data_IF_976550494333
#
_entry.id   IF_976550494333
#
_cell.length_a   1.000
_cell.length_b   1.000
_cell.length_c   1.000
_cell.angle_alpha   90.00
_cell.angle_beta   90.00
_cell.angle_gamma   90.00
#
_symmetry.space_group_name_H-M   'P 1'
#
loop_
_entity.id
_entity.type
_entity.pdbx_description
1 polymer ?
#
# COMPACT_ATOMS: atom_id res chain seq x y z
N UNK A 1 -10.59 -22.05 -3.26
CA UNK A 1 -10.43 -20.89 -3.30
C UNK A 1 -10.43 -19.76 -2.27
N UNK A 2 -8.95 -19.51 -2.41
CA UNK A 2 -8.32 -18.40 -1.49
C UNK A 2 -8.65 -17.30 -2.08
N UNK A 3 -9.03 -16.31 -0.84
CA UNK A 3 -9.35 -14.99 -1.03
C UNK A 3 -8.33 -13.83 -0.89
N UNK A 4 -7.36 -13.38 -1.84
CA UNK A 4 -6.38 -12.65 -1.95
C UNK A 4 -6.90 -11.27 -1.61
N UNK A 5 -7.13 -11.06 0.01
CA UNK A 5 -7.37 -9.30 -0.06
C UNK A 5 -5.99 -8.33 -0.16
N UNK A 6 -4.87 -8.68 -0.87
CA UNK A 6 -3.75 -7.37 -1.45
C UNK A 6 -3.73 -7.20 -2.20
N UNK A 7 -3.03 -6.08 -3.48
CA UNK A 7 -3.35 -5.45 -4.07
C UNK A 7 -2.03 -6.43 -4.90
N UNK A 8 -2.45 -5.55 -6.31
CA UNK A 8 -1.36 -6.70 -7.35
C UNK A 8 -0.16 -6.83 -7.31
N UNK A 9 0.70 -5.37 -6.81
CA UNK A 9 1.63 -5.49 -5.77
C UNK A 9 2.46 -6.63 -5.16
N UNK A 10 1.33 -6.87 -3.83
CA UNK A 10 1.71 -7.82 -2.81
C UNK A 10 1.84 -8.66 -3.37
N UNK A 11 0.94 -9.50 -4.45
CA UNK A 11 1.04 -10.83 -5.35
C UNK A 11 2.30 -10.98 -5.91
N UNK A 12 2.71 -9.85 -6.62
CA UNK A 12 4.39 -9.60 -7.22
C UNK A 12 5.28 -10.08 -6.44
N UNK A 13 5.36 -9.08 -5.29
CA UNK A 13 6.75 -9.60 -4.34
C UNK A 13 6.50 -10.67 -3.84
N UNK A 14 5.49 -11.46 -3.61
CA UNK A 14 5.82 -12.87 -3.41
C UNK A 14 6.03 -14.05 -4.05
N UNK A 15 5.59 -14.08 -5.63
CA UNK A 15 6.17 -14.50 -6.64
C UNK A 15 7.68 -14.12 -6.87
N UNK A 16 8.12 -12.74 -6.40
CA UNK A 16 9.39 -12.73 -6.67
C UNK A 16 10.64 -13.15 -5.15
N UNK A 17 9.98 -13.07 -4.23
CA UNK A 17 10.55 -13.71 -3.28
C UNK A 17 10.64 -15.54 -3.43
N UNK A 18 9.61 -15.95 -4.06
CA UNK A 18 9.59 -17.43 -4.10
C UNK A 18 11.04 -17.56 -5.30
N UNK A 19 10.65 -16.75 -6.19
CA UNK A 19 11.49 -17.03 -7.47
C UNK A 19 12.94 -17.09 -6.56
N UNK A 20 13.09 -16.23 -5.64
CA UNK A 20 14.65 -15.94 -5.49
C UNK A 20 15.38 -17.44 -4.27
N UNK A 21 14.26 -17.80 -3.56
CA UNK A 21 14.45 -18.33 -2.57
C UNK A 21 14.24 -19.90 -2.98
N UNK A 22 13.63 -20.30 -4.46
CA UNK A 22 13.35 -21.74 -5.31
C UNK A 22 14.86 -22.04 -5.87
N UNK A 23 15.83 -23.50 -5.61
CA UNK A 23 16.68 -23.87 -6.39
C UNK A 23 16.40 -24.87 -7.29
N UNK A 24 14.84 -25.33 -7.81
CA UNK A 24 13.98 -26.10 -9.16
C UNK A 24 13.72 -25.33 -9.62
N UNK A 25 13.19 -26.27 -10.95
CA UNK A 25 12.13 -25.37 -11.55
C UNK A 25 10.52 -25.46 -11.64
N UNK A 26 9.95 -26.01 -9.95
CA UNK A 26 8.94 -25.12 -9.85
C UNK A 26 9.04 -24.66 -8.19
N UNK A 27 7.98 -23.79 -8.38
CA UNK A 27 7.44 -22.78 -7.04
C UNK A 27 7.09 -24.32 -6.22
N UNK A 28 7.32 -24.42 -4.74
CA UNK A 28 6.89 -25.65 -4.05
C UNK A 28 6.65 -24.44 -3.00
N UNK A 29 5.21 -24.74 -1.95
CA UNK A 29 4.95 -24.49 -1.01
C UNK A 29 6.41 -23.86 0.11
N UNK A 30 7.77 -24.94 0.02
CA UNK A 30 8.64 -24.49 0.88
C UNK A 30 9.38 -23.08 0.07
N UNK A 31 9.09 -22.87 -1.15
CA UNK A 31 9.59 -21.35 -1.32
C UNK A 31 8.84 -20.23 -1.52
N UNK A 32 7.44 -19.98 -1.08
CA UNK A 32 6.71 -19.30 -0.44
C UNK A 32 7.18 -18.80 0.71
N UNK A 33 6.87 -16.97 1.29
CA UNK A 33 7.03 -16.64 2.37
C UNK A 33 6.73 -17.26 3.68
N UNK A 34 6.85 -17.49 4.64
CA UNK A 34 6.37 -18.43 5.73
C UNK A 34 4.94 -17.77 6.04
N UNK A 35 4.51 -17.11 5.76
CA UNK A 35 3.30 -16.73 6.37
C UNK A 35 2.25 -17.07 5.10
N UNK A 36 2.84 -17.80 4.05
CA UNK A 36 1.75 -18.77 3.00
C UNK A 36 2.00 -19.69 3.23
N UNK A 37 3.14 -20.71 4.29
CA UNK A 37 3.18 -21.93 4.23
C UNK A 37 2.42 -22.55 5.47
N UNK A 38 1.53 -23.25 5.50
CA UNK A 38 0.61 -23.63 6.21
C UNK A 38 1.05 -24.54 7.36
N UNK A 39 1.08 -23.99 8.48
CA UNK A 39 1.03 -24.24 9.72
C UNK A 39 0.32 -22.57 10.01
N UNK A 40 -0.89 -22.68 11.14
CA UNK A 40 -1.60 -21.40 11.60
C UNK A 40 -0.22 -20.84 12.82
N UNK A 41 0.57 -20.14 12.51
CA UNK A 41 1.30 -19.29 12.81
C UNK A 41 0.32 -17.96 12.53
N UNK A 42 -1.24 -17.92 12.87
CA UNK A 42 -1.82 -16.73 12.96
C UNK A 42 -0.72 -15.50 13.28
N UNK A 43 0.04 -14.68 12.53
CA UNK A 43 0.37 -13.72 12.59
C UNK A 43 -1.07 -12.92 13.49
N UNK A 44 -1.03 -12.96 14.88
CA UNK A 44 -2.03 -12.06 15.07
C UNK A 44 -1.15 -10.94 15.14
N UNK A 45 -0.88 -10.40 14.17
CA UNK A 45 -1.45 -8.81 13.86
C UNK A 45 -2.64 -8.56 15.27
N UNK A 46 -2.28 -8.25 15.91
CA UNK A 46 -3.45 -7.67 17.13
C UNK A 46 -4.10 -6.96 16.21
N UNK A 47 -5.92 -7.55 16.37
CA UNK A 47 -6.57 -7.40 15.73
C UNK A 47 -6.41 -5.91 16.13
N UNK A 48 -6.58 -4.92 14.76
CA UNK A 48 -6.79 -3.51 14.91
C UNK A 48 -5.37 -2.67 14.86
N UNK A 49 -4.27 -3.38 14.86
CA UNK A 49 -2.79 -2.77 14.60
C UNK A 49 -3.00 -2.56 13.08
N UNK A 50 -3.17 -1.24 13.12
CA UNK A 50 -2.49 -1.13 11.48
C UNK A 50 -0.88 -0.15 11.88
N UNK A 51 -0.27 -0.35 10.47
CA UNK A 51 0.72 0.50 10.75
C UNK A 51 1.01 1.49 10.54
N UNK A 52 2.06 2.84 10.99
CA UNK A 52 1.77 4.37 11.53
C UNK A 52 1.40 4.92 9.62
N UNK A 53 2.05 3.85 8.63
CA UNK A 53 2.85 4.28 7.50
C UNK A 53 1.72 4.20 6.76
N UNK A 54 0.82 3.11 7.45
CA UNK A 54 -0.84 2.97 6.41
C UNK A 54 -2.09 3.85 6.98
N UNK A 55 -1.83 4.35 8.36
CA UNK A 55 -2.82 5.18 8.86
C UNK A 55 -2.19 6.76 8.13
N UNK A 56 -1.17 6.77 7.93
CA UNK A 56 -0.56 8.18 7.46
C UNK A 56 -0.71 8.52 6.08
N UNK A 57 -0.61 7.28 4.94
CA UNK A 57 -1.04 7.23 3.88
C UNK A 57 -2.43 7.71 3.64
N UNK A 58 -3.34 6.80 4.75
CA UNK A 58 -4.93 6.88 4.27
C UNK A 58 -5.44 8.39 4.53
N UNK A 59 -4.55 9.16 5.93
CA UNK A 59 -4.95 10.43 6.22
C UNK A 59 -4.74 11.63 4.86
N UNK A 60 -3.36 11.04 4.64
CA UNK A 60 -2.54 12.06 3.40
C UNK A 60 -4.19 12.14 1.64
N UNK A 61 -4.44 10.64 1.83
CA UNK A 61 -5.44 10.73 0.80
C UNK A 61 -6.73 10.95 0.96
N UNK A 62 -7.24 10.94 1.89
CA UNK A 62 -8.60 11.00 2.39
C UNK A 62 -8.31 13.03 2.41
N UNK A 63 -6.86 13.74 2.96
CA UNK A 63 -7.07 14.58 3.16
C UNK A 63 -6.99 15.59 1.27
N UNK A 64 -6.25 14.95 0.73
CA UNK A 64 -6.24 15.46 -0.77
C UNK A 64 -7.36 15.29 -1.50
N UNK A 65 -8.55 14.04 -1.03
CA UNK A 65 -9.83 13.86 -1.83
C UNK A 65 -10.76 14.46 -1.97
N UNK A 66 -10.69 15.27 -0.54
CA UNK A 66 -11.54 16.84 0.40
C UNK A 66 -11.15 17.75 -0.34
N UNK A 67 -9.87 18.50 -0.16
CA UNK A 67 -9.12 19.63 -0.93
C UNK A 67 -9.02 19.90 -1.87
N UNK A 68 -8.57 18.59 -3.00
CA UNK A 68 -8.44 18.60 -4.39
C UNK A 68 -6.98 18.22 -4.51
N UNK A 69 -6.44 17.67 -5.44
CA UNK A 69 -5.26 17.33 -6.16
C UNK A 69 -4.37 18.21 -6.88
N UNK A 70 -5.33 19.25 -6.59
CA UNK A 70 -4.22 20.51 -7.84
C UNK A 70 -3.55 21.08 -6.45
N UNK A 71 -2.61 22.20 -7.30
CA UNK A 71 -1.91 23.10 -6.33
C UNK A 71 -2.35 23.55 -5.05
N UNK A 72 -3.64 23.86 -5.14
CA UNK A 72 -4.19 25.07 -3.96
C UNK A 72 -4.84 23.91 -3.01
N UNK A 73 -5.17 23.20 -3.65
CA UNK A 73 -5.68 21.71 -2.58
C UNK A 73 -4.77 21.28 -2.06
N UNK A 74 -3.62 20.81 -2.82
CA UNK A 74 -1.98 20.08 -1.55
C UNK A 74 -1.67 21.56 -0.58
N UNK A 75 -1.68 22.59 -0.78
CA UNK A 75 -1.33 23.51 0.09
C UNK A 75 -2.16 23.82 1.59
N UNK A 76 -3.54 23.62 0.70
CA UNK A 76 -4.48 23.14 2.07
C UNK A 76 -4.49 21.77 2.66
N UNK A 77 -3.87 21.20 2.08
CA UNK A 77 -3.75 19.57 2.85
C UNK A 77 -2.79 19.77 3.91
N UNK A 78 -1.46 21.04 3.26
CA UNK A 78 -0.34 20.83 4.26
C UNK A 78 -0.57 21.51 5.15
N UNK A 79 -1.43 22.55 5.47
CA UNK A 79 -2.31 23.50 6.42
C UNK A 79 -2.96 22.17 7.60
N UNK A 80 -3.94 21.62 6.85
CA UNK A 80 -4.89 21.09 7.48
C UNK A 80 -4.12 19.33 8.08
N UNK A 81 -3.39 19.02 7.86
CA UNK A 81 -2.22 18.43 8.34
C UNK A 81 -0.85 18.51 9.22
N UNK A 82 -0.54 20.09 9.12
CA UNK A 82 0.14 20.73 9.69
C UNK A 82 1.62 20.02 9.49
N UNK A 83 1.65 20.01 7.85
CA UNK A 83 3.19 19.80 7.82
C UNK A 83 3.71 20.86 6.45
N UNK A 84 5.06 20.52 6.38
CA UNK A 84 5.24 21.35 4.98
C UNK A 84 4.44 20.73 4.04
N UNK A 85 4.19 22.08 2.99
CA UNK A 85 4.13 21.55 1.25
C UNK A 85 5.09 20.34 1.04
N UNK A 86 6.21 20.57 0.75
CA UNK A 86 7.18 19.94 0.31
C UNK A 86 6.91 18.29 1.14
N UNK A 87 6.71 18.32 2.31
CA UNK A 87 6.16 16.35 2.98
C UNK A 87 5.12 16.23 2.23
N UNK A 88 4.24 17.13 1.17
CA UNK A 88 2.78 16.46 1.02
C UNK A 88 3.74 15.82 -0.43
N UNK A 89 4.13 17.00 -0.82
CA UNK A 89 4.68 16.05 -2.16
C UNK A 89 5.90 14.86 -2.14
N UNK A 90 6.62 14.99 -1.23
CA UNK A 90 7.69 13.64 -0.90
C UNK A 90 6.54 12.40 -0.52
N UNK A 91 5.92 12.79 -0.08
CA UNK A 91 4.83 11.26 0.57
C UNK A 91 4.09 11.33 -0.19
N UNK A 92 2.98 12.05 -0.89
CA UNK A 92 2.44 11.67 -2.65
C UNK A 92 3.44 10.52 -3.41
N UNK A 93 4.16 10.92 -3.55
CA UNK A 93 5.46 9.79 -4.39
C UNK A 93 5.99 8.99 -3.48
N UNK A 94 5.93 9.22 -2.29
CA UNK A 94 6.52 7.61 -1.70
C UNK A 94 5.47 6.47 -1.33
N UNK A 95 4.05 7.28 -1.10
CA UNK A 95 2.66 6.09 -1.27
C UNK A 95 2.71 6.18 -3.01
N UNK A 96 2.51 6.52 -3.69
CA UNK A 96 2.52 6.22 -5.42
C UNK A 96 1.20 6.92 -5.11
N UNK A 97 0.92 7.85 -4.48
CA UNK A 97 -0.47 8.12 -4.31
C UNK A 97 -0.87 9.00 -5.85
N UNK A 98 -2.17 8.45 -6.53
CA UNK A 98 -2.93 9.59 -7.81
C UNK A 98 -4.20 9.77 -7.48
N UNK A 99 -4.67 10.60 -8.33
CA UNK A 99 -6.15 11.34 -8.21
C UNK A 99 -7.19 10.62 -8.71
N UNK A 100 -7.81 10.12 -8.15
CA UNK A 100 -9.07 9.06 -8.58
C UNK A 100 -9.19 9.25 -10.45
N UNK A 101 -8.99 8.36 -10.36
CA UNK A 101 -9.34 8.27 -12.18
C UNK A 101 -10.62 8.55 -12.61
N UNK A 102 -10.70 10.14 -13.15
CA UNK A 102 -11.54 10.65 -13.88
C UNK A 102 -11.78 9.65 -14.73
N UNK A 103 -13.19 8.59 -14.66
CA UNK A 103 -13.43 8.01 -15.73
C UNK A 103 -14.16 8.68 -17.11
N UNK A 104 -12.80 9.24 -18.24
CA UNK A 104 -12.95 9.72 -19.05
C UNK A 104 -14.15 9.54 -19.82
N UNK A 105 -14.72 9.56 -19.66
CA UNK A 105 -16.70 9.46 -20.31
C UNK A 105 -16.88 10.34 -21.93
N UNK A 106 -15.98 10.14 -22.46
CA UNK A 106 -16.25 10.74 -24.10
C UNK A 106 -16.87 9.11 -24.92
#
# INVERSE_FOLDING_TARGET
>A
IHKWEGNVRELRNVIEYAMNFENSNYITEASLPDEFIGENEVRIKPEGIVPIEEMEKEVLRKTLDWFGWDEAGKIRVAEALGISRSSVYRKIAKYHLEPPDMINIS
#
